data_IF_918288714626
#
_entry.id   IF_918288714626
#
_cell.length_a   1.000
_cell.length_b   1.000
_cell.length_c   1.000
_cell.angle_alpha   90.00
_cell.angle_beta   90.00
_cell.angle_gamma   90.00
#
_symmetry.space_group_name_H-M   'P 1'
#
loop_
_entity.id
_entity.type
_entity.pdbx_description
1 polymer ?
#
# COMPACT_ATOMS: atom_id res chain seq x y z
N UNK A 1 -23.01 -21.43 -23.15
CA UNK A 1 -23.04 -22.84 -23.95
C UNK A 1 -23.79 -24.23 -23.32
N UNK A 2 -24.71 -24.28 -23.90
CA UNK A 2 -25.82 -25.53 -23.24
C UNK A 2 -25.01 -26.71 -23.83
N UNK A 3 -24.59 -27.31 -23.04
CA UNK A 3 -24.10 -28.55 -23.00
C UNK A 3 -25.67 -29.59 -22.99
N UNK A 4 -25.90 -30.66 -23.57
CA UNK A 4 -27.11 -31.08 -23.66
C UNK A 4 -26.96 -31.75 -21.87
N UNK A 5 -28.51 -32.23 -21.29
CA UNK A 5 -28.78 -32.31 -20.35
C UNK A 5 -27.91 -33.98 -20.18
N UNK A 6 -27.21 -34.37 -18.85
CA UNK A 6 -26.45 -35.64 -18.51
C UNK A 6 -27.61 -36.79 -18.58
N UNK A 7 -27.74 -37.64 -19.31
CA UNK A 7 -28.58 -38.61 -19.76
C UNK A 7 -28.10 -39.82 -19.77
N UNK A 8 -27.54 -39.82 -19.37
CA UNK A 8 -26.83 -41.30 -18.30
C UNK A 8 -27.07 -41.51 -17.15
N UNK A 9 -27.92 -43.16 -17.69
CA UNK A 9 -28.30 -44.04 -16.68
C UNK A 9 -27.92 -45.11 -16.27
N UNK A 10 -27.39 -45.50 -15.15
CA UNK A 10 -27.14 -46.71 -14.40
C UNK A 10 -28.20 -47.36 -13.88
N UNK A 11 -28.18 -48.96 -14.49
CA UNK A 11 -29.21 -49.77 -13.97
C UNK A 11 -28.32 -50.59 -13.23
N UNK A 12 -29.27 -50.84 -12.50
CA UNK A 12 -28.63 -52.21 -11.61
C UNK A 12 -29.54 -52.99 -11.08
N UNK A 13 -29.83 -54.12 -11.58
CA UNK A 13 -31.12 -55.37 -11.58
C UNK A 13 -30.41 -56.95 -11.68
N UNK A 14 -30.55 -57.92 -11.07
CA UNK A 14 -29.98 -59.26 -10.94
C UNK A 14 -30.85 -59.88 -12.45
N UNK A 15 -32.24 -59.38 -12.78
CA UNK A 15 -32.67 -59.53 -13.34
C UNK A 15 -32.92 -59.56 -15.37
N UNK A 16 -32.16 -59.93 -16.04
CA UNK A 16 -31.94 -59.63 -17.49
C UNK A 16 -33.06 -59.40 -17.95
N UNK A 17 -34.37 -60.01 -17.91
CA UNK A 17 -35.23 -59.47 -18.95
C UNK A 17 -36.40 -57.75 -18.33
N UNK A 18 -35.42 -57.16 -17.20
CA UNK A 18 -35.81 -56.06 -16.67
C UNK A 18 -34.72 -54.97 -17.53
N UNK A 19 -33.78 -55.41 -17.57
CA UNK A 19 -32.78 -54.31 -18.82
C UNK A 19 -33.17 -54.93 -19.63
N UNK A 20 -34.03 -55.42 -20.70
CA UNK A 20 -34.38 -55.45 -21.74
C UNK A 20 -35.87 -54.73 -21.80
N UNK A 21 -36.52 -54.15 -21.01
CA UNK A 21 -37.58 -53.53 -20.47
C UNK A 21 -37.23 -51.98 -20.54
N UNK A 22 -36.33 -51.96 -19.48
CA UNK A 22 -35.61 -50.43 -19.30
C UNK A 22 -35.31 -50.17 -20.63
N UNK A 23 -34.61 -50.94 -21.75
CA UNK A 23 -33.39 -50.33 -22.93
C UNK A 23 -34.64 -50.26 -23.65
N UNK A 24 -36.18 -50.67 -23.69
CA UNK A 24 -36.95 -50.01 -25.02
C UNK A 24 -37.70 -49.11 -24.56
N UNK A 25 -37.66 -49.17 -22.94
CA UNK A 25 -38.50 -47.53 -22.57
C UNK A 25 -37.67 -46.49 -22.58
N UNK A 26 -36.33 -46.38 -22.42
CA UNK A 26 -35.34 -45.50 -22.28
C UNK A 26 -34.51 -45.16 -23.11
N UNK A 27 -34.16 -46.01 -24.62
CA UNK A 27 -33.91 -45.97 -25.58
C UNK A 27 -34.59 -46.40 -27.14
N UNK A 28 -35.99 -45.82 -26.59
CA UNK A 28 -36.72 -46.50 -28.45
C UNK A 28 -35.71 -46.31 -29.53
N UNK A 29 -35.84 -47.92 -29.74
CA UNK A 29 -34.92 -47.91 -31.28
C UNK A 29 -35.77 -47.03 -32.41
N UNK A 30 -34.82 -45.90 -32.98
CA UNK A 30 -35.65 -45.49 -34.28
C UNK A 30 -35.64 -45.94 -35.40
N UNK A 31 -36.98 -46.45 -35.50
CA UNK A 31 -37.27 -47.28 -36.75
C UNK A 31 -36.94 -45.86 -38.03
N UNK A 32 -36.30 -46.35 -38.25
CA UNK A 32 -36.04 -45.28 -39.52
C UNK A 32 -36.90 -45.33 -41.01
N UNK A 33 -38.18 -45.17 -40.71
CA UNK A 33 -38.88 -44.93 -41.35
C UNK A 33 -38.88 -43.15 -42.29
N UNK A 34 -37.68 -43.08 -42.28
CA UNK A 34 -37.36 -41.76 -42.83
C UNK A 34 -38.64 -41.14 -44.27
N UNK A 35 -38.99 -42.10 -44.66
CA UNK A 35 -39.99 -42.31 -45.99
C UNK A 35 -41.45 -41.72 -45.38
N UNK A 36 -42.01 -42.11 -44.23
CA UNK A 36 -43.38 -41.79 -43.79
C UNK A 36 -43.12 -40.62 -43.15
N UNK A 37 -42.18 -39.76 -42.33
CA UNK A 37 -41.81 -38.54 -41.34
C UNK A 37 -41.84 -37.67 -42.67
N UNK A 38 -41.33 -37.87 -43.46
CA UNK A 38 -41.19 -37.04 -44.89
C UNK A 38 -42.50 -36.58 -45.59
N UNK A 39 -43.39 -37.75 -45.73
CA UNK A 39 -44.78 -37.56 -46.51
C UNK A 39 -45.43 -37.33 -45.65
N UNK A 40 -45.54 -37.48 -44.46
CA UNK A 40 -46.75 -36.69 -43.53
C UNK A 40 -45.86 -35.09 -43.29
N UNK A 41 -44.68 -34.53 -43.54
CA UNK A 41 -44.50 -33.38 -42.96
C UNK A 41 -44.90 -32.77 -44.84
N UNK A 42 -44.89 -33.54 -45.45
CA UNK A 42 -44.79 -32.74 -47.08
C UNK A 42 -46.63 -32.38 -46.64
N UNK A 43 -47.45 -33.37 -46.26
CA UNK A 43 -48.75 -33.46 -46.63
C UNK A 43 -49.52 -32.40 -45.54
N UNK A 44 -48.97 -32.73 -44.18
CA UNK A 44 -49.70 -31.66 -43.08
C UNK A 44 -48.81 -30.38 -42.31
N UNK A 45 -47.92 -30.14 -43.10
CA UNK A 45 -46.69 -29.16 -42.90
C UNK A 45 -46.53 -29.19 -41.06
N UNK A 46 -46.37 -29.72 -40.53
CA UNK A 46 -46.38 -30.08 -39.09
C UNK A 46 -44.35 -30.24 -38.99
N UNK A 47 -44.39 -29.04 -38.28
CA UNK A 47 -42.95 -29.23 -37.54
C UNK A 47 -42.23 -30.68 -37.03
N UNK A 48 -41.32 -31.00 -37.60
CA UNK A 48 -40.75 -32.27 -37.04
C UNK A 48 -40.60 -31.69 -35.72
N UNK A 49 -41.54 -32.90 -34.67
CA UNK A 49 -41.24 -32.86 -32.87
C UNK A 49 -39.97 -33.19 -33.10
N UNK A 50 -39.03 -32.50 -33.01
CA UNK A 50 -37.53 -32.97 -32.28
C UNK A 50 -37.52 -34.15 -31.63
N UNK A 51 -37.33 -35.32 -31.76
CA UNK A 51 -37.69 -36.86 -31.08
C UNK A 51 -36.29 -36.87 -29.66
N UNK A 52 -36.80 -36.52 -28.68
CA UNK A 52 -36.05 -36.35 -27.46
C UNK A 52 -35.01 -37.75 -27.50
N UNK A 53 -33.82 -36.72 -27.35
CA UNK A 53 -32.69 -37.72 -27.43
C UNK A 53 -32.19 -38.83 -26.43
N UNK A 54 -32.32 -40.44 -27.03
CA UNK A 54 -32.14 -41.51 -26.22
C UNK A 54 -31.87 -41.49 -24.71
N UNK A 55 -31.74 -42.19 -23.68
CA UNK A 55 -31.10 -42.32 -22.64
C UNK A 55 -29.46 -43.04 -22.93
N UNK A 56 -28.85 -42.76 -21.96
CA UNK A 56 -27.33 -43.40 -22.02
C UNK A 56 -27.38 -45.26 -20.74
N UNK A 57 -27.73 -45.87 -21.14
CA UNK A 57 -28.47 -46.58 -20.34
C UNK A 57 -27.50 -48.25 -20.07
N UNK A 58 -26.08 -47.81 -18.89
CA UNK A 58 -25.39 -49.22 -18.59
C UNK A 58 -26.35 -50.17 -17.63
N UNK A 59 -25.83 -51.48 -17.60
CA UNK A 59 -26.21 -52.56 -17.18
C UNK A 59 -25.12 -52.56 -15.65
N UNK A 60 -25.81 -52.90 -14.85
CA UNK A 60 -24.93 -53.86 -13.47
C UNK A 60 -25.83 -54.83 -13.05
N UNK A 61 -25.68 -56.23 -13.43
CA UNK A 61 -26.15 -57.44 -12.74
C UNK A 61 -25.79 -57.48 -11.17
N UNK A 62 -25.32 -56.62 -10.36
CA UNK A 62 -25.19 -56.85 -9.23
C UNK A 62 -24.93 -55.05 -8.13
N UNK A 63 -24.53 -54.97 -7.19
CA UNK A 63 -24.95 -53.86 -6.43
C UNK A 63 -23.10 -53.41 -6.78
N UNK A 64 -22.46 -54.69 -6.65
CA UNK A 64 -20.36 -54.27 -6.95
C UNK A 64 -20.09 -54.05 -8.17
N UNK A 65 -20.61 -54.39 -8.95
CA UNK A 65 -20.99 -54.18 -10.60
C UNK A 65 -21.21 -53.03 -10.42
N UNK A 66 -22.66 -52.01 -10.31
CA UNK A 66 -22.69 -50.96 -10.24
C UNK A 66 -21.95 -49.99 -9.85
N UNK A 67 -21.36 -50.25 -8.32
CA UNK A 67 -20.63 -49.37 -8.06
C UNK A 67 -19.18 -49.29 -9.56
N UNK A 68 -18.89 -50.48 -9.31
CA UNK A 68 -17.42 -50.36 -10.21
C UNK A 68 -17.75 -49.32 -11.33
N UNK A 69 -18.81 -49.56 -12.10
CA UNK A 69 -19.30 -48.36 -13.43
C UNK A 69 -19.08 -47.19 -13.11
N UNK A 70 -19.82 -46.98 -11.89
CA UNK A 70 -19.97 -45.52 -11.54
C UNK A 70 -18.32 -44.88 -11.01
N UNK A 71 -17.66 -45.66 -10.66
CA UNK A 71 -16.36 -45.06 -10.51
C UNK A 71 -15.43 -44.49 -11.59
N UNK A 72 -15.63 -45.61 -12.43
CA UNK A 72 -14.83 -45.64 -14.07
C UNK A 72 -15.31 -44.58 -14.18
N UNK A 73 -17.05 -44.71 -14.33
CA UNK A 73 -17.83 -43.01 -14.91
C UNK A 73 -16.87 -41.60 -14.30
N UNK A 74 -17.02 -41.38 -12.82
CA UNK A 74 -16.07 -40.37 -12.40
C UNK A 74 -14.55 -40.29 -12.72
N UNK A 75 -14.32 -41.32 -12.59
CA UNK A 75 -13.00 -41.17 -12.88
C UNK A 75 -12.36 -40.76 -14.86
N UNK A 76 -13.55 -41.35 -15.50
CA UNK A 76 -13.75 -40.60 -16.56
C UNK A 76 -14.08 -38.69 -16.81
N UNK A 77 -14.56 -38.79 -15.46
CA UNK A 77 -15.71 -37.14 -15.54
C UNK A 77 -16.70 -37.64 -16.42
N UNK A 78 -17.70 -38.85 -16.94
CA UNK A 78 -18.84 -38.96 -17.30
C UNK A 78 -19.83 -39.66 -16.42
N UNK A 79 -20.43 -38.41 -15.49
CA UNK A 79 -20.71 -38.60 -14.46
C UNK A 79 -22.74 -38.93 -14.85
N UNK A 80 -22.81 -40.45 -13.86
CA UNK A 80 -24.43 -40.79 -14.18
C UNK A 80 -25.14 -39.41 -13.01
N UNK A 81 -26.05 -39.64 -13.98
CA UNK A 81 -27.41 -38.70 -13.46
C UNK A 81 -28.15 -39.10 -12.38
N UNK A 82 -28.60 -40.38 -13.25
CA UNK A 82 -29.61 -41.17 -12.37
C UNK A 82 -28.81 -42.82 -12.44
N UNK A 83 -29.95 -43.43 -11.17
CA UNK A 83 -29.58 -44.53 -11.26
C UNK A 83 -31.07 -45.22 -10.74
N UNK A 84 -31.11 -46.43 -11.31
CA UNK A 84 -32.54 -47.49 -10.78
C UNK A 84 -31.66 -48.68 -10.29
N UNK A 85 -32.19 -49.12 -9.47
CA UNK A 85 -31.63 -50.11 -8.25
C UNK A 85 -32.65 -50.61 -7.78
N UNK A 86 -32.66 -52.35 -7.88
CA UNK A 86 -33.58 -53.22 -7.50
C UNK A 86 -33.27 -53.50 -5.84
N UNK A 87 -34.32 -53.51 -4.67
CA UNK A 87 -34.29 -53.67 -3.98
C UNK A 87 -33.44 -55.24 -3.48
N UNK A 88 -34.02 -56.31 -4.42
CA UNK A 88 -33.80 -57.49 -3.81
C UNK A 88 -32.91 -58.00 -4.68
N UNK A 89 -31.70 -58.30 -4.82
CA UNK A 89 -30.80 -59.03 -5.42
C UNK A 89 -29.59 -59.90 -4.82
N UNK A 90 -30.52 -61.22 -4.39
CA UNK A 90 -30.12 -61.93 -3.59
C UNK A 90 -28.40 -63.12 -4.07
N UNK A 91 -27.54 -62.49 -4.78
CA UNK A 91 -26.25 -62.43 -5.04
C UNK A 91 -25.72 -61.24 -5.04
N UNK A 92 -25.51 -60.89 -3.76
CA UNK A 92 -24.18 -60.25 -3.27
C UNK A 92 -24.91 -58.73 -2.63
N UNK A 93 -24.87 -58.17 -2.72
CA UNK A 93 -25.47 -56.51 -2.06
C UNK A 93 -26.90 -56.51 -2.94
N UNK A 94 -27.68 -55.81 -1.29
CA UNK A 94 -28.76 -55.42 -1.75
C UNK A 94 -28.86 -53.98 -1.99
N UNK A 95 -29.77 -53.75 -2.70
CA UNK A 95 -30.23 -52.22 -2.97
C UNK A 95 -30.06 -51.11 -2.42
N UNK A 96 -30.44 -51.31 -1.00
CA UNK A 96 -29.82 -50.31 0.22
C UNK A 96 -28.50 -50.48 0.72
N UNK A 97 -28.05 -51.58 0.61
CA UNK A 97 -26.24 -51.22 0.37
C UNK A 97 -25.76 -50.69 -0.74
N UNK A 98 -25.94 -51.27 -2.01
CA UNK A 98 -25.77 -50.88 -3.08
C UNK A 98 -26.02 -49.08 -3.22
N UNK A 99 -26.78 -48.65 -2.62
CA UNK A 99 -26.94 -46.86 -2.73
C UNK A 99 -26.77 -46.56 -2.06
N UNK A 100 -25.96 -46.70 -0.07
CA UNK A 100 -25.39 -46.19 1.11
C UNK A 100 -23.60 -46.00 -0.37
N UNK A 101 -23.27 -47.37 -0.94
CA UNK A 101 -22.00 -47.27 -1.78
C UNK A 101 -21.82 -46.40 -2.80
N UNK A 102 -23.41 -45.87 -3.44
CA UNK A 102 -23.16 -45.23 -4.73
C UNK A 102 -22.66 -44.12 -4.37
N UNK A 103 -23.55 -43.19 -3.21
CA UNK A 103 -24.05 -42.16 -2.62
C UNK A 103 -22.39 -41.69 -1.86
N UNK A 104 -21.77 -42.72 -1.29
CA UNK A 104 -20.51 -41.92 -0.93
C UNK A 104 -19.13 -41.53 -2.10
N UNK A 105 -19.59 -42.01 -3.10
CA UNK A 105 -18.80 -41.78 -3.78
C UNK A 105 -19.33 -40.69 -5.31
N UNK A 106 -20.77 -40.82 -5.15
CA UNK A 106 -21.01 -39.81 -6.25
C UNK A 106 -22.83 -39.19 -5.32
N UNK A 107 -22.39 -38.10 -4.22
CA UNK A 107 -23.45 -37.61 -3.78
C UNK A 107 -24.79 -37.00 -3.87
N UNK A 108 -24.23 -36.93 -5.16
CA UNK A 108 -25.16 -35.80 -6.33
C UNK A 108 -26.13 -36.80 -7.38
N UNK A 109 -25.70 -38.04 -7.52
CA UNK A 109 -26.82 -38.87 -7.91
C UNK A 109 -28.04 -39.59 -7.38
N UNK A 110 -28.80 -39.24 -8.59
CA UNK A 110 -30.57 -39.78 -8.44
C UNK A 110 -30.49 -40.30 -8.22
N UNK A 111 -31.64 -41.84 -7.65
CA UNK A 111 -31.74 -43.37 -7.40
C UNK A 111 -33.27 -42.92 -6.94
N UNK A 112 -33.28 -43.88 -8.34
CA UNK A 112 -34.66 -44.46 -8.22
C UNK A 112 -34.75 -46.27 -7.71
N UNK A 113 -35.42 -46.51 -6.87
CA UNK A 113 -35.97 -47.21 -6.13
C UNK A 113 -36.75 -48.59 -6.70
N UNK A 114 -36.21 -49.51 -7.05
CA UNK A 114 -37.68 -50.70 -8.01
C UNK A 114 -37.71 -51.51 -7.28
N UNK A 115 -38.71 -51.58 -6.84
CA UNK A 115 -39.03 -52.37 -5.43
C UNK A 115 -40.13 -53.46 -5.91
N UNK A 116 -41.00 -54.91 -5.08
CA UNK A 116 -41.81 -55.15 -5.78
C UNK A 116 -42.92 -55.12 -3.87
N UNK A 117 -44.52 -55.59 -4.09
CA UNK A 117 -45.58 -54.87 -3.16
C UNK A 117 -45.00 -55.24 -1.57
N UNK A 118 -43.59 -56.36 -1.59
CA UNK A 118 -43.70 -56.87 -0.39
C UNK A 118 -42.24 -56.97 0.55
N UNK A 119 -41.38 -56.07 -0.14
CA UNK A 119 -40.17 -55.85 0.27
C UNK A 119 -39.38 -55.43 1.59
N UNK A 120 -39.99 -54.21 1.72
CA UNK A 120 -39.63 -53.59 3.08
C UNK A 120 -40.96 -52.48 3.56
N UNK A 121 -40.58 -52.10 4.41
CA UNK A 121 -41.42 -50.88 5.12
C UNK A 121 -40.61 -49.63 5.03
N UNK A 122 -41.15 -48.64 3.61
CA UNK A 122 -40.93 -47.33 3.43
C UNK A 122 -40.04 -46.56 4.59
N UNK A 123 -40.48 -46.92 6.07
CA UNK A 123 -39.99 -45.63 6.78
C UNK A 123 -38.39 -46.33 6.95
N UNK A 124 -38.25 -47.24 7.28
CA UNK A 124 -36.63 -48.39 7.60
C UNK A 124 -35.96 -47.84 6.48
N UNK A 125 -36.14 -47.95 5.32
CA UNK A 125 -35.12 -47.56 3.89
C UNK A 125 -35.38 -45.93 4.26
N UNK A 126 -35.63 -45.09 4.54
CA UNK A 126 -35.56 -43.86 4.73
C UNK A 126 -34.72 -43.62 5.62
N UNK A 127 -34.85 -44.05 7.02
CA UNK A 127 -34.06 -43.48 8.13
C UNK A 127 -32.94 -44.32 8.08
N UNK A 128 -32.56 -45.40 7.15
CA UNK A 128 -30.86 -45.92 6.70
C UNK A 128 -30.36 -45.39 5.88
N UNK A 129 -31.54 -44.23 4.63
CA UNK A 129 -30.55 -43.63 3.34
C UNK A 129 -30.04 -42.38 3.61
N UNK A 130 -31.01 -41.68 4.66
CA UNK A 130 -31.09 -39.96 5.19
C UNK A 130 -31.30 -39.45 4.07
N UNK A 131 -32.00 -39.62 2.76
CA UNK A 131 -32.11 -39.74 1.17
C UNK A 131 -33.71 -38.64 0.87
N UNK A 132 -34.35 -38.14 1.42
CA UNK A 132 -35.71 -37.49 1.20
C UNK A 132 -36.00 -37.13 0.19
N UNK A 133 -35.03 -36.03 -0.33
CA UNK A 133 -34.69 -35.43 -2.09
C UNK A 133 -34.45 -36.13 -2.82
N UNK A 134 -33.56 -36.97 -2.72
CA UNK A 134 -33.09 -37.81 -4.30
C UNK A 134 -33.40 -38.92 -4.54
N UNK A 135 -34.48 -39.89 -3.76
CA UNK A 135 -34.70 -41.40 -3.87
C UNK A 135 -35.79 -41.20 -4.11
N UNK A 136 -36.80 -42.02 -5.37
CA UNK A 136 -37.80 -41.96 -6.00
C UNK A 136 -38.07 -43.68 -5.87
N UNK A 137 -39.09 -43.93 -5.63
CA UNK A 137 -40.15 -45.49 -5.77
C UNK A 137 -40.49 -45.39 -6.79
N UNK A 138 -40.35 -46.95 -7.78
CA UNK A 138 -40.75 -47.52 -8.68
C UNK A 138 -41.29 -48.57 -8.43
N UNK A 139 -42.61 -49.44 -8.35
CA UNK A 139 -43.41 -50.84 -7.81
C UNK A 139 -43.17 -51.48 -9.40
N UNK A 140 -42.71 -52.57 -9.57
CA UNK A 140 -42.86 -53.42 -10.29
C UNK A 140 -44.69 -54.21 -10.35
N UNK A 141 -45.13 -54.26 -11.06
CA UNK A 141 -44.30 -54.09 -12.93
C UNK A 141 -44.59 -52.40 -12.95
N UNK A 142 -43.48 -51.85 -13.94
CA UNK A 142 -43.15 -50.80 -14.49
C UNK A 142 -44.58 -50.30 -15.11
N UNK A 143 -45.00 -48.77 -15.84
CA UNK A 143 -45.30 -48.23 -16.55
C UNK A 143 -44.31 -47.55 -17.10
N UNK A 144 -44.41 -47.87 -18.59
CA UNK A 144 -43.26 -47.39 -20.17
C UNK A 144 -43.23 -45.79 -19.45
N UNK A 145 -44.13 -45.07 -18.99
CA UNK A 145 -44.36 -43.60 -18.69
C UNK A 145 -44.01 -43.32 -17.65
N UNK A 146 -44.50 -43.75 -16.74
CA UNK A 146 -43.95 -43.41 -15.12
C UNK A 146 -41.85 -43.34 -14.87
N UNK A 147 -41.23 -44.78 -15.72
CA UNK A 147 -40.52 -44.51 -15.86
C UNK A 147 -39.37 -43.67 -17.19
N UNK A 148 -40.17 -43.15 -17.88
CA UNK A 148 -39.82 -41.90 -18.97
C UNK A 148 -39.66 -40.69 -17.94
N UNK A 149 -40.97 -40.53 -17.42
CA UNK A 149 -41.33 -39.34 -16.39
C UNK A 149 -39.82 -39.14 -15.41
N UNK A 150 -39.51 -39.96 -14.57
CA UNK A 150 -38.63 -40.31 -13.50
C UNK A 150 -37.48 -40.12 -14.14
N UNK A 151 -36.80 -40.58 -15.52
CA UNK A 151 -35.71 -40.85 -15.95
C UNK A 151 -35.68 -38.79 -16.33
N UNK A 152 -36.22 -38.49 -17.24
CA UNK A 152 -36.27 -37.03 -17.53
C UNK A 152 -36.28 -36.01 -16.31
N UNK A 153 -36.93 -35.91 -15.11
CA UNK A 153 -37.24 -35.28 -14.30
C UNK A 153 -36.12 -35.18 -13.42
N UNK A 154 -35.56 -36.32 -12.94
CA UNK A 154 -34.53 -36.59 -12.03
C UNK A 154 -33.42 -36.18 -12.94
N UNK A 155 -33.02 -37.01 -14.45
CA UNK A 155 -31.78 -36.00 -15.42
C UNK A 155 -31.61 -34.56 -14.93
N UNK A 156 -32.70 -34.09 -15.41
CA UNK A 156 -33.23 -32.00 -15.52
C UNK A 156 -32.54 -32.18 -14.00
N UNK A 157 -33.18 -32.13 -12.91
CA UNK A 157 -32.63 -32.21 -11.52
C UNK A 157 -31.51 -32.24 -11.24
N UNK A 158 -30.70 -33.22 -11.32
CA UNK A 158 -29.07 -33.15 -11.34
C UNK A 158 -28.64 -32.07 -11.93
N UNK A 159 -28.74 -31.88 -13.76
CA UNK A 159 -28.18 -31.07 -14.38
C UNK A 159 -28.47 -29.86 -13.78
N UNK A 160 -29.62 -28.76 -13.24
CA UNK A 160 -29.66 -28.20 -12.70
C UNK A 160 -28.93 -28.04 -11.28
N UNK A 161 -29.23 -28.87 -10.58
CA UNK A 161 -28.21 -28.94 -9.36
C UNK A 161 -26.37 -28.38 -9.45
N UNK A 162 -26.14 -29.01 -10.01
CA UNK A 162 -24.99 -29.25 -10.63
C UNK A 162 -24.15 -27.43 -11.10
N UNK A 163 -25.73 -27.13 -12.13
CA UNK A 163 -25.30 -25.87 -12.69
C UNK A 163 -25.17 -24.63 -11.60
N UNK A 164 -26.15 -25.07 -10.83
CA UNK A 164 -26.26 -24.15 -9.40
C UNK A 164 -24.91 -23.72 -8.53
N UNK A 165 -24.49 -24.92 -8.27
CA UNK A 165 -23.34 -25.22 -7.71
C UNK A 165 -22.32 -24.54 -8.29
N UNK A 166 -22.00 -25.20 -9.80
CA UNK A 166 -20.71 -24.53 -10.47
C UNK A 166 -21.13 -22.85 -10.23
N UNK A 167 -22.25 -22.21 -10.85
CA UNK A 167 -22.30 -21.16 -10.89
C UNK A 167 -22.19 -20.03 -9.52
N UNK A 168 -22.72 -20.78 -8.53
CA UNK A 168 -22.58 -19.89 -7.12
C UNK A 168 -20.88 -19.92 -6.32
N UNK A 169 -20.03 -20.79 -7.14
CA UNK A 169 -18.54 -21.48 -6.79
C UNK A 169 -17.81 -20.15 -7.86
N UNK A 170 -17.92 -19.91 -8.81
CA UNK A 170 -18.04 -19.03 -9.90
C UNK A 170 -18.11 -16.98 -9.72
N UNK A 171 -19.15 -17.37 -8.96
CA UNK A 171 -19.64 -16.19 -8.44
C UNK A 171 -19.07 -15.51 -7.12
N UNK A 172 -19.13 -16.37 -6.24
CA UNK A 172 -17.60 -16.62 -5.33
C UNK A 172 -16.42 -16.33 -5.48
N UNK A 173 -16.34 -16.67 -6.44
CA UNK A 173 -14.89 -16.66 -6.98
C UNK A 173 -14.44 -14.85 -7.41
N UNK A 174 -15.43 -14.62 -8.25
CA UNK A 174 -15.28 -13.13 -8.65
C UNK A 174 -15.97 -11.91 -7.60
N UNK A 175 -16.51 -11.96 -7.15
CA UNK A 175 -16.77 -11.47 -6.10
C UNK A 175 -15.22 -11.43 -4.89
N UNK A 176 -14.70 -12.93 -4.48
CA UNK A 176 -13.32 -12.55 -3.82
C UNK A 176 -12.09 -11.62 -4.61
N UNK A 177 -12.37 -12.19 -6.14
CA UNK A 177 -10.92 -11.03 -7.32
C UNK A 177 -11.61 -9.44 -7.09
N UNK A 178 -12.91 -9.20 -7.00
CA UNK A 178 -13.54 -7.54 -6.98
C UNK A 178 -13.34 -7.18 -5.71
N UNK A 179 -13.50 -7.91 -4.64
CA UNK A 179 -13.53 -7.14 -3.03
C UNK A 179 -11.64 -6.89 -3.22
N UNK A 180 -10.88 -7.51 -3.78
CA UNK A 180 -9.59 -7.97 -3.46
C UNK A 180 -8.95 -6.27 -4.00
N UNK A 181 -9.72 -6.54 -5.69
CA UNK A 181 -9.02 -5.38 -6.67
C UNK A 181 -9.90 -4.15 -5.76
N UNK A 182 -10.78 -4.02 -5.13
CA UNK A 182 -11.69 -2.49 -4.62
C UNK A 182 -11.10 -2.01 -3.46
N UNK A 183 -10.39 -3.10 -2.52
CA UNK A 183 -9.60 -2.93 -1.23
C UNK A 183 -8.17 -2.33 -1.91
N UNK A 184 -7.25 -2.45 -2.71
CA UNK A 184 -6.35 -2.05 -2.78
C UNK A 184 -6.49 -0.40 -4.15
N UNK A 185 -7.26 -0.38 -4.76
CA UNK A 185 -8.02 1.06 -5.34
C UNK A 185 -8.24 1.94 -4.00
N UNK A 186 -8.99 1.14 -3.11
CA UNK A 186 -9.24 2.13 -1.79
C UNK A 186 -8.03 2.66 -0.62
N UNK A 187 -6.82 1.86 -0.51
CA UNK A 187 -5.87 1.90 0.01
C UNK A 187 -5.06 3.41 -1.04
N UNK A 188 -4.73 2.78 -2.44
CA UNK A 188 -4.18 3.87 -3.11
C UNK A 188 -4.65 5.19 -3.16
N UNK A 189 -6.38 5.19 -3.24
CA UNK A 189 -6.88 6.54 -2.59
C UNK A 189 -7.01 7.21 -1.52
N UNK A 190 -6.77 6.39 -0.71
CA UNK A 190 -6.77 7.23 0.67
C UNK A 190 -4.89 7.78 0.91
N UNK A 191 -4.04 6.87 -0.13
CA UNK A 191 -2.67 7.49 0.13
C UNK A 191 -2.81 8.50 -0.75
N UNK A 192 -3.26 8.66 -1.69
CA UNK A 192 -3.08 10.00 -2.49
C UNK A 192 -3.66 11.17 -1.69
N UNK A 193 -5.25 10.77 -1.39
CA UNK A 193 -5.82 11.91 -0.58
C UNK A 193 -5.20 12.63 0.66
N UNK A 194 -3.90 11.79 1.53
CA UNK A 194 -3.42 12.41 2.08
C UNK A 194 -1.97 12.83 1.78
N UNK A 195 -2.05 12.59 0.80
CA UNK A 195 -0.86 13.68 -0.34
C UNK A 195 -1.58 14.61 -0.50
N UNK A 196 -2.49 15.16 -1.34
CA UNK A 196 -3.38 15.83 -1.39
C UNK A 196 -3.16 16.88 -0.12
N UNK A 197 -3.78 16.56 0.89
CA UNK A 197 -4.02 16.90 2.15
C UNK A 197 -2.47 17.67 2.67
N UNK A 198 -1.65 17.00 2.85
CA UNK A 198 0.08 17.72 3.35
C UNK A 198 0.10 18.35 2.00
N UNK A 199 -0.51 18.25 0.60
CA UNK A 199 0.00 19.36 -0.03
C UNK A 199 -0.44 20.58 0.05
N UNK A 200 -1.68 20.72 0.32
CA UNK A 200 -2.25 21.88 0.68
C UNK A 200 -1.73 22.54 1.81
N UNK A 201 -1.54 21.94 2.63
CA UNK A 201 -0.96 22.33 4.10
C UNK A 201 0.03 23.22 3.79
N UNK A 202 0.78 22.57 3.39
CA UNK A 202 2.31 23.12 3.01
C UNK A 202 2.38 24.54 1.75
N UNK A 203 1.55 24.18 0.87
CA UNK A 203 0.93 25.77 -0.07
C UNK A 203 0.47 26.57 0.74
N UNK A 204 -0.72 26.61 1.94
CA UNK A 204 -0.75 27.38 2.46
C UNK A 204 0.49 27.82 3.88
N UNK A 205 0.92 27.22 3.73
CA UNK A 205 2.10 27.49 5.29
C UNK A 205 2.77 28.59 4.43
N UNK A 206 3.01 28.12 2.91
CA UNK A 206 3.93 28.89 2.20
C UNK A 206 3.32 30.61 1.75
N UNK A 207 2.05 30.37 1.55
CA UNK A 207 1.55 31.75 1.29
C UNK A 207 1.58 32.76 2.19
N UNK A 208 0.99 32.30 3.52
CA UNK A 208 1.36 32.55 5.01
C UNK A 208 2.68 33.03 5.31
N UNK A 209 3.75 32.41 5.04
CA UNK A 209 5.17 32.57 5.51
C UNK A 209 5.31 33.68 4.60
N UNK A 210 5.25 34.02 3.75
CA UNK A 210 5.99 35.66 2.40
C UNK A 210 5.29 36.49 3.11
N UNK A 211 4.23 36.44 3.83
CA UNK A 211 3.74 37.79 4.00
C UNK A 211 3.94 38.06 5.63
N UNK A 212 4.02 36.95 6.34
CA UNK A 212 4.85 36.91 7.81
C UNK A 212 5.95 37.41 7.80
N UNK A 213 6.70 36.85 6.76
CA UNK A 213 8.30 37.12 6.99
C UNK A 213 8.37 38.59 6.45
N UNK A 214 7.98 38.98 5.56
CA UNK A 214 7.83 40.34 5.66
C UNK A 214 7.44 41.07 6.82
N UNK A 215 6.87 40.82 7.53
CA UNK A 215 5.88 41.96 8.53
C UNK A 215 7.12 41.83 9.92
N UNK A 216 7.47 41.00 10.26
CA UNK A 216 8.59 40.65 11.28
C UNK A 216 10.35 40.86 10.73
N UNK A 217 10.64 41.18 9.14
CA UNK A 217 12.09 41.55 9.06
C UNK A 217 11.94 42.79 9.48
N UNK A 218 10.56 43.80 8.68
CA UNK A 218 10.43 45.24 9.38
C UNK A 218 10.59 45.64 10.66
N UNK A 219 10.10 45.20 11.88
CA UNK A 219 10.61 45.71 13.09
C UNK A 219 12.16 45.51 13.59
N UNK A 220 12.22 43.89 13.48
CA UNK A 220 13.56 43.52 13.35
C UNK A 220 14.64 44.34 12.82
N UNK A 221 14.53 44.69 12.12
CA UNK A 221 15.64 46.04 11.19
C UNK A 221 15.72 46.93 12.15
N UNK A 222 14.32 47.81 12.45
CA UNK A 222 14.54 48.47 13.28
C UNK A 222 14.98 48.65 14.59
N UNK A 223 14.90 47.26 15.15
CA UNK A 223 15.54 46.47 16.65
C UNK A 223 16.84 46.74 16.59
N UNK A 224 17.40 45.79 15.69
CA UNK A 224 18.64 45.89 15.24
C UNK A 224 19.70 47.13 14.86
N UNK A 225 19.06 47.77 13.90
CA UNK A 225 19.66 49.14 13.68
C UNK A 225 19.76 50.14 15.34
N UNK A 226 19.14 50.39 15.91
CA UNK A 226 18.96 50.66 17.35
C UNK A 226 19.79 50.16 18.40
N UNK A 227 19.80 48.67 18.16
CA UNK A 227 20.72 48.51 18.99
C UNK A 227 22.30 48.25 18.72
N UNK A 228 22.50 48.62 17.21
CA UNK A 228 23.84 48.93 16.60
C UNK A 228 24.44 50.60 17.31
N UNK A 229 22.89 51.21 16.76
CA UNK A 229 23.28 52.70 17.35
C UNK A 229 23.67 52.78 18.77
N UNK A 230 23.51 52.19 19.83
CA UNK A 230 23.27 52.07 21.33
C UNK A 230 24.48 51.55 21.22
N UNK A 231 25.01 50.69 21.03
CA UNK A 231 26.11 49.80 20.89
C UNK A 231 27.23 51.29 20.97
N UNK A 232 27.25 52.04 19.89
CA UNK A 232 28.38 53.14 19.36
C UNK A 232 27.79 54.25 20.44
N UNK A 233 26.91 54.59 20.68
CA UNK A 233 26.59 56.00 22.13
C UNK A 233 27.37 55.33 22.92
N UNK A 234 27.37 54.13 23.50
CA UNK A 234 27.92 53.14 24.71
C UNK A 234 29.47 53.52 24.61
N UNK A 235 30.10 52.71 23.60
CA UNK A 235 31.55 53.00 23.69
C UNK A 235 31.85 54.60 23.60
N UNK A 236 30.80 55.63 23.17
CA UNK A 236 31.71 56.73 23.12
C UNK A 236 31.52 57.62 24.71
N UNK A 237 30.39 56.65 25.13
CA UNK A 237 30.50 57.14 26.90
C UNK A 237 31.39 56.59 27.39
N UNK A 238 31.79 55.05 27.40
CA UNK A 238 33.12 54.12 28.16
C UNK A 238 34.01 55.35 27.84
N UNK A 239 34.35 55.73 26.64
CA UNK A 239 35.42 56.44 26.37
C UNK A 239 36.00 57.39 27.26
N UNK A 240 34.46 58.71 27.36
CA UNK A 240 34.48 59.81 28.30
C UNK A 240 34.33 59.42 29.79
N UNK A 241 34.01 58.16 30.03
CA UNK A 241 33.92 57.71 31.87
C UNK A 241 35.33 57.13 31.57
N UNK A 242 36.30 56.62 31.42
CA UNK A 242 37.48 56.79 31.13
C UNK A 242 38.11 57.62 31.35
N UNK A 243 38.25 58.68 30.59
CA UNK A 243 39.11 59.57 30.40
C UNK A 243 38.78 60.58 31.86
N UNK A 244 37.65 60.50 32.24
CA UNK A 244 37.19 61.00 33.93
C UNK A 244 37.75 60.32 34.87
N UNK A 245 38.01 58.89 34.27
CA UNK A 245 38.37 58.06 35.78
C UNK A 245 39.78 58.22 35.56
N UNK A 246 40.92 58.42 34.42
CA UNK A 246 42.03 58.83 33.96
C UNK A 246 42.56 60.48 35.15
N UNK A 247 41.26 60.85 35.10
CA UNK A 247 41.53 62.45 35.91
C UNK A 247 41.18 62.47 37.45
N UNK A 248 40.66 61.48 37.94
CA UNK A 248 39.97 61.39 38.82
C UNK A 248 41.30 60.89 40.39
N UNK A 249 42.30 60.51 39.78
CA UNK A 249 43.46 60.62 40.58
C UNK A 249 44.36 62.31 40.66
N UNK A 250 44.13 62.72 39.58
CA UNK A 250 44.63 64.26 39.46
C UNK A 250 43.82 65.34 40.03
N UNK A 251 42.32 65.02 40.70
CA UNK A 251 41.30 65.72 41.83
C UNK A 251 41.84 66.33 42.93
N UNK A 252 42.37 67.49 43.25
CA UNK A 252 42.58 68.48 44.16
C UNK A 252 41.28 69.31 44.50
N UNK A 253 40.47 69.03 46.02
CA UNK A 253 40.90 68.83 46.99
C UNK A 253 40.33 67.16 46.93
N UNK A 254 41.55 66.42 48.28
CA UNK A 254 41.02 64.93 48.53
C UNK A 254 39.27 64.58 48.88
N UNK A 255 38.76 65.42 49.07
CA UNK A 255 37.42 65.32 49.74
C UNK A 255 36.29 65.32 48.60
N UNK A 256 36.79 65.53 47.68
CA UNK A 256 35.76 65.92 46.39
C UNK A 256 36.27 64.64 45.24
N UNK A 257 37.38 63.98 45.59
CA UNK A 257 37.90 63.01 44.73
C UNK A 257 37.23 61.73 45.43
N UNK A 258 37.36 61.86 46.94
CA UNK A 258 36.56 60.79 47.85
C UNK A 258 35.39 61.06 47.78
N UNK A 259 34.62 61.81 47.31
CA UNK A 259 33.11 61.60 47.07
C UNK A 259 32.55 61.46 45.35
N UNK A 260 33.95 61.82 44.42
CA UNK A 260 33.32 60.88 43.28
C UNK A 260 33.62 59.63 43.34
N UNK A 261 34.46 58.78 43.67
CA UNK A 261 34.82 57.62 44.39
C UNK A 261 33.62 56.78 44.71
N UNK A 262 33.18 57.50 45.99
CA UNK A 262 31.80 56.97 46.48
C UNK A 262 30.36 56.72 45.98
N UNK A 263 30.22 58.37 44.83
CA UNK A 263 29.10 57.86 43.95
C UNK A 263 29.59 56.70 42.97
N UNK A 264 30.85 56.66 42.33
CA UNK A 264 31.30 55.88 41.38
C UNK A 264 30.63 54.14 42.27
N UNK A 265 31.07 54.07 43.16
CA UNK A 265 31.00 52.73 43.68
C UNK A 265 29.61 52.68 44.05
N UNK A 266 28.76 53.16 44.51
CA UNK A 266 27.16 53.49 44.75
C UNK A 266 26.16 53.44 43.64
N UNK A 267 26.94 53.91 42.23
CA UNK A 267 26.07 53.61 40.94
C UNK A 267 26.97 52.42 40.60
N UNK A 268 27.70 51.12 41.52
CA UNK A 268 28.56 50.40 40.20
C UNK A 268 28.76 50.15 39.19
N UNK A 269 29.54 51.42 38.75
CA UNK A 269 30.01 51.92 37.66
C UNK A 269 30.37 50.61 36.72
N UNK A 270 31.13 50.15 37.57
CA UNK A 270 32.38 49.03 37.05
C UNK A 270 31.87 48.14 36.50
N UNK A 271 30.55 47.50 37.03
CA UNK A 271 29.33 46.45 36.75
C UNK A 271 28.64 46.56 35.46
N UNK A 272 28.04 48.11 35.84
CA UNK A 272 27.39 48.69 34.50
C UNK A 272 28.01 49.17 32.83
N UNK A 273 29.46 49.00 33.12
CA UNK A 273 30.64 49.15 32.19
C UNK A 273 30.38 48.10 31.53
N UNK A 274 30.69 46.95 31.79
CA UNK A 274 31.04 45.68 31.76
C UNK A 274 29.19 44.67 31.37
N UNK A 275 28.41 44.95 32.01
CA UNK A 275 27.06 44.54 31.60
C UNK A 275 26.44 44.85 30.39
N UNK A 276 26.07 45.75 30.62
CA UNK A 276 25.62 46.92 29.24
C UNK A 276 26.29 46.97 27.87
N UNK A 277 27.82 46.09 27.44
CA UNK A 277 27.91 45.84 26.73
C UNK A 277 27.29 44.02 26.31
N UNK A 278 27.32 42.80 27.28
CA UNK A 278 26.73 41.91 27.06
C UNK A 278 25.54 41.61 26.88
N UNK A 279 24.85 42.34 27.40
CA UNK A 279 23.14 42.53 26.96
C UNK A 279 22.73 43.27 26.17
N UNK A 280 23.78 43.96 25.23
CA UNK A 280 23.33 44.61 23.72
C UNK A 280 23.65 43.73 22.83
N UNK A 281 25.08 42.82 23.18
CA UNK A 281 25.70 41.73 21.79
C UNK A 281 24.56 40.71 22.32
N UNK A 282 23.88 40.29 23.63
CA UNK A 282 23.05 38.92 23.30
C UNK A 282 21.64 39.02 22.90
N UNK A 283 21.49 40.73 22.84
CA UNK A 283 19.95 41.30 22.02
C UNK A 283 20.19 40.65 20.99
N UNK A 284 21.60 41.71 20.20
CA UNK A 284 22.07 41.28 18.66
C UNK A 284 21.86 40.12 18.35
N UNK A 285 22.43 39.00 18.78
CA UNK A 285 22.09 37.69 18.64
C UNK A 285 21.03 37.07 19.02
N UNK A 286 19.99 37.91 19.59
CA UNK A 286 18.74 37.01 18.98
C UNK A 286 18.12 37.81 18.52
N UNK A 287 18.03 38.57 17.67
CA UNK A 287 17.63 39.25 16.46
C UNK A 287 18.33 38.26 15.65
N UNK A 288 19.44 38.71 15.27
CA UNK A 288 20.09 37.34 14.23
C UNK A 288 19.42 36.04 14.34
N UNK A 289 19.06 35.22 15.38
CA UNK A 289 18.05 34.52 14.69
C UNK A 289 17.03 34.88 14.93
N UNK A 290 16.16 35.29 15.19
CA UNK A 290 14.69 35.41 14.35
C UNK A 290 14.55 35.98 12.98
N UNK A 291 15.91 36.70 12.41
CA UNK A 291 16.34 37.23 11.38
C UNK A 291 16.30 35.64 10.56
N UNK A 292 16.84 34.68 10.92
CA UNK A 292 17.48 33.67 10.03
C UNK A 292 16.49 32.43 10.30
N UNK A 293 15.74 32.63 11.55
CA UNK A 293 14.21 31.69 11.37
C UNK A 293 13.11 32.37 10.17
N UNK A 294 12.85 33.38 10.12
CA UNK A 294 12.51 34.25 9.12
C UNK A 294 12.74 33.89 7.77
N UNK A 295 14.50 33.67 6.88
CA UNK A 295 14.84 33.96 6.08
C UNK A 295 14.18 32.42 5.77
N UNK A 296 15.08 31.81 6.33
CA UNK A 296 14.66 29.88 6.41
C UNK A 296 12.96 29.58 6.38
N UNK A 297 11.85 30.61 6.74
CA UNK A 297 10.25 30.54 6.03
C UNK A 297 9.86 30.91 5.07
N UNK A 298 10.75 31.93 4.76
CA UNK A 298 10.62 32.86 3.24
C UNK A 298 11.29 32.02 2.47
N UNK A 299 12.29 31.29 2.29
CA UNK A 299 12.93 30.26 1.44
C UNK A 299 12.26 29.25 1.42
N UNK A 300 11.39 28.41 2.67
CA UNK A 300 10.52 27.48 2.51
C UNK A 300 9.04 28.05 1.36
N UNK A 301 8.77 29.52 1.39
CA UNK A 301 7.79 29.57 0.57
C UNK A 301 8.33 30.11 -0.50
N UNK A 302 9.35 30.73 -0.73
CA UNK A 302 10.28 31.33 -2.38
C UNK A 302 10.60 30.21 -3.18
N UNK A 303 9.37 28.60 -2.76
CA UNK A 303 9.47 27.37 -4.43
C UNK A 303 9.70 27.97 -5.28
N UNK A 304 9.20 28.90 -6.03
CA UNK A 304 8.23 29.62 -7.05
C UNK A 304 8.75 30.47 -8.16
N UNK A 305 9.97 31.19 -7.90
CA UNK A 305 10.53 32.26 -8.84
C UNK A 305 11.55 32.41 -9.65
N UNK A 306 12.16 30.63 -9.57
CA UNK A 306 12.86 30.52 -11.26
C UNK A 306 12.23 28.80 -10.94
N UNK A 307 11.43 29.09 -11.69
CA UNK A 307 11.19 27.25 -11.96
C UNK A 307 11.30 27.43 -13.51
N UNK A 308 12.30 27.11 -14.03
CA UNK A 308 12.69 26.57 -15.14
C UNK A 308 13.39 25.17 -14.62
N UNK A 309 12.91 24.15 -15.01
CA UNK A 309 13.11 22.76 -15.64
C UNK A 309 14.06 22.84 -16.74
N UNK A 310 15.09 22.53 -16.02
CA UNK A 310 16.62 22.56 -16.97
C UNK A 310 17.85 21.48 -16.92
N UNK A 311 18.52 21.11 -17.94
CA UNK A 311 19.37 20.36 -17.59
C UNK A 311 20.96 20.67 -16.87
N UNK A 312 21.20 20.55 -15.36
CA UNK A 312 22.35 21.26 -14.91
C UNK A 312 22.81 20.23 -14.83
N UNK A 313 24.38 20.55 -14.13
CA UNK A 313 25.24 19.47 -13.45
C UNK A 313 25.29 19.69 -12.01
N UNK A 314 24.62 18.71 -11.68
CA UNK A 314 24.50 18.54 -10.27
C UNK A 314 25.97 18.79 -9.37
N UNK A 315 26.52 18.39 -9.84
CA UNK A 315 28.49 18.32 -8.87
C UNK A 315 28.51 19.61 -8.79
N UNK A 316 28.92 20.68 -9.97
CA UNK A 316 28.43 22.13 -10.28
C UNK A 316 27.72 22.78 -8.58
N UNK A 317 26.64 22.33 -9.37
CA UNK A 317 25.66 22.71 -7.97
C UNK A 317 26.26 22.82 -6.46
N UNK A 318 26.80 20.72 -5.89
CA UNK A 318 27.34 20.54 -4.71
C UNK A 318 28.46 21.54 -4.33
N UNK A 319 29.87 21.54 -5.05
CA UNK A 319 30.57 22.39 -4.98
C UNK A 319 30.13 23.95 -4.82
N UNK A 320 29.01 24.80 -5.88
CA UNK A 320 28.53 26.46 -4.78
C UNK A 320 28.09 26.10 -4.14
N UNK A 321 27.56 24.84 -3.34
CA UNK A 321 26.87 25.27 -1.97
C UNK A 321 27.60 24.72 -1.20
N UNK A 322 28.68 24.33 -1.19
CA UNK A 322 30.01 24.08 -0.15
C UNK A 322 31.10 25.18 -0.10
N UNK A 323 31.48 26.00 -0.93
CA UNK A 323 31.70 27.13 -0.97
C UNK A 323 30.88 28.12 -0.19
N UNK A 324 30.15 28.47 0.09
CA UNK A 324 28.98 29.04 0.35
C UNK A 324 28.70 28.72 2.16
N UNK A 325 28.74 27.58 2.41
CA UNK A 325 28.82 26.85 3.98
C UNK A 325 30.37 26.58 4.45
N UNK A 326 31.00 26.79 3.46
CA UNK A 326 32.63 26.35 3.86
C UNK A 326 33.22 27.31 5.44
N UNK A 327 32.30 28.48 5.27
CA UNK A 327 32.60 29.29 7.11
C UNK A 327 32.07 28.77 8.17
N UNK A 328 31.21 28.05 7.92
CA UNK A 328 30.51 27.10 8.86
C UNK A 328 30.88 25.81 9.46
N UNK A 329 31.54 25.28 8.27
CA UNK A 329 32.19 24.10 8.40
C UNK A 329 33.86 23.99 8.97
N UNK A 330 34.52 25.27 8.78
CA UNK A 330 35.70 25.11 8.92
C UNK A 330 36.05 25.10 10.21
N UNK A 331 35.23 25.48 10.98
CA UNK A 331 35.36 24.96 12.92
C UNK A 331 34.72 23.56 13.08
N UNK A 332 34.27 22.96 12.52
CA UNK A 332 33.08 21.78 12.88
C UNK A 332 33.55 20.18 12.45
N UNK A 333 34.05 20.64 10.77
CA UNK A 333 34.25 19.29 10.14
C UNK A 333 35.62 19.56 8.63
N UNK A 334 35.75 18.53 8.70
CA UNK A 334 36.41 18.36 7.15
C UNK A 334 35.32 18.00 5.90
N UNK A 335 35.26 18.42 5.14
CA UNK A 335 34.81 17.59 3.94
C UNK A 335 35.36 16.86 2.59
N UNK A 336 35.22 15.90 2.69
CA UNK A 336 35.50 14.27 1.72
C UNK A 336 34.80 14.76 0.78
N UNK A 337 35.24 14.60 -0.43
CA UNK A 337 34.58 14.36 -1.49
C UNK A 337 34.81 13.27 -2.75
N UNK A 338 33.82 11.99 -2.54
CA UNK A 338 34.07 11.32 -3.77
C UNK A 338 32.93 10.94 -4.56
N UNK A 339 33.46 11.52 -5.86
CA UNK A 339 32.73 12.01 -7.00
C UNK A 339 32.92 11.10 -8.25
N UNK A 340 32.00 10.71 -8.65
CA UNK A 340 31.81 9.67 -10.30
C UNK A 340 31.14 10.60 -10.93
N UNK A 341 31.56 10.68 -12.35
CA UNK A 341 31.51 11.59 -13.10
C UNK A 341 29.43 11.40 -13.33
N UNK A 342 28.58 12.30 -13.02
CA UNK A 342 27.26 11.95 -13.38
C UNK A 342 26.71 13.08 -14.86
N UNK A 343 26.11 12.26 -15.39
CA UNK A 343 25.37 12.97 -16.79
C UNK A 343 24.28 14.33 -16.14
N UNK A 344 23.97 15.45 -17.06
CA UNK A 344 23.65 16.25 -16.74
C UNK A 344 22.05 15.91 -16.16
N UNK A 345 21.34 16.45 -15.17
CA UNK A 345 20.06 15.80 -14.91
C UNK A 345 19.20 16.97 -15.07
N UNK A 346 18.03 16.75 -15.39
CA UNK A 346 16.78 17.79 -15.64
C UNK A 346 15.79 17.88 -14.34
N UNK A 347 16.41 19.19 -13.48
CA UNK A 347 15.85 19.89 -12.37
C UNK A 347 16.06 21.14 -12.41
N UNK A 348 15.52 21.35 -11.15
CA UNK A 348 15.56 22.89 -10.30
C UNK A 348 16.67 23.02 -9.71
N UNK A 349 17.45 23.34 -10.16
CA UNK A 349 19.00 23.68 -9.52
C UNK A 349 19.25 24.18 -7.90
N UNK A 350 18.59 25.08 -8.06
CA UNK A 350 18.16 25.80 -7.05
C UNK A 350 17.50 25.50 -5.93
N UNK A 351 16.76 24.49 -6.00
CA UNK A 351 16.12 23.14 -5.15
C UNK A 351 16.80 22.64 -4.68
N UNK A 352 17.87 21.90 -5.45
CA UNK A 352 18.67 20.83 -5.16
C UNK A 352 19.73 21.10 -4.45
N UNK A 353 20.20 22.52 -4.64
CA UNK A 353 21.76 23.10 -3.65
C UNK A 353 20.49 23.10 -2.65
N UNK A 354 19.69 23.78 -2.38
CA UNK A 354 18.95 23.58 -1.03
C UNK A 354 18.89 22.65 -0.32
N UNK A 355 18.97 21.45 -0.91
CA UNK A 355 18.85 20.38 -0.30
C UNK A 355 20.06 19.58 0.33
N UNK A 356 21.14 20.28 -0.62
CA UNK A 356 22.41 19.95 -0.43
C UNK A 356 22.82 20.69 0.88
N UNK A 357 22.25 22.13 0.91
CA UNK A 357 23.21 22.89 2.05
C UNK A 357 22.02 22.24 3.36
N UNK A 358 21.37 22.17 3.39
CA UNK A 358 20.71 21.60 4.69
C UNK A 358 20.96 20.44 5.46
N UNK A 359 21.37 19.46 4.36
CA UNK A 359 22.06 18.18 4.65
C UNK A 359 23.09 18.46 4.97
N UNK A 360 24.25 19.23 5.01
CA UNK A 360 25.55 19.91 5.06
C UNK A 360 25.19 20.29 6.16
N UNK A 361 24.80 21.19 6.73
CA UNK A 361 24.11 21.82 7.77
C UNK A 361 24.29 20.64 8.64
N UNK A 362 23.06 19.94 8.54
CA UNK A 362 22.76 19.30 9.84
C UNK A 362 23.84 18.26 9.87
N UNK A 363 24.51 17.97 8.91
CA UNK A 363 25.82 16.73 9.21
C UNK A 363 26.57 17.27 9.91
N UNK A 364 27.21 19.00 9.76
CA UNK A 364 27.56 20.20 10.66
C UNK A 364 27.43 20.19 12.47
N UNK A 365 26.29 20.31 12.41
CA UNK A 365 25.43 20.73 13.40
C UNK A 365 25.18 19.24 14.81
N UNK A 366 25.74 17.71 13.79
CA UNK A 366 25.59 16.83 14.80
C UNK A 366 26.91 16.03 14.92
N UNK A 367 27.99 17.13 14.93
CA UNK A 367 29.22 17.11 15.03
C UNK A 367 29.41 17.67 16.42
N UNK A 368 30.38 16.95 17.25
CA UNK A 368 30.44 17.14 19.00
C UNK A 368 31.99 17.99 19.09
N UNK A 369 32.74 17.80 19.92
CA UNK A 369 33.48 19.33 19.96
C UNK A 369 34.45 18.97 19.27
N UNK A 370 34.88 17.65 19.15
CA UNK A 370 35.85 17.76 17.94
C UNK A 370 35.56 17.20 16.70
N UNK A 371 36.31 18.09 15.87
CA UNK A 371 36.20 18.03 14.28
C UNK A 371 35.99 16.42 13.70
N UNK A 372 34.92 16.21 13.06
CA UNK A 372 34.75 15.40 12.14
C UNK A 372 34.69 15.25 10.85
N UNK A 373 33.83 14.69 10.15
CA UNK A 373 34.12 14.29 8.76
C UNK A 373 32.90 14.22 8.10
N UNK A 374 32.52 15.26 6.92
CA UNK A 374 31.67 15.36 5.87
C UNK A 374 32.12 14.35 4.66
N UNK A 375 31.38 12.99 4.48
CA UNK A 375 31.73 13.05 3.21
C UNK A 375 30.44 12.71 2.24
N UNK A 376 30.68 13.40 1.41
CA UNK A 376 30.10 13.48 -0.17
C UNK A 376 30.43 12.86 -1.55
N UNK A 377 29.34 11.33 -1.58
CA UNK A 377 29.71 10.46 -2.47
C UNK A 377 28.46 10.67 -3.31
N UNK A 378 28.83 10.08 -4.81
CA UNK A 378 27.44 10.67 -6.10
C UNK A 378 27.77 8.87 -6.60
N UNK A 379 26.95 9.10 -7.42
CA UNK A 379 27.08 8.12 -8.95
C UNK A 379 25.49 7.74 -9.76
N UNK A 380 25.72 6.59 -10.45
CA UNK A 380 24.52 6.44 -11.32
C UNK A 380 23.91 5.06 -11.34
N UNK A 381 22.85 4.78 -10.92
CA UNK A 381 22.17 3.70 -11.40
C UNK A 381 21.13 3.45 -11.86
N UNK A 382 21.51 2.75 -12.84
CA UNK A 382 20.68 2.85 -14.07
C UNK A 382 19.98 4.30 -14.74
N UNK A 383 18.57 4.67 -14.77
CA UNK A 383 18.02 6.16 -15.16
C UNK A 383 18.37 6.82 -14.04
N UNK A 384 18.57 6.33 -12.94
CA UNK A 384 18.54 7.34 -11.80
C UNK A 384 20.01 7.77 -11.55
N UNK A 385 20.43 8.64 -10.60
CA UNK A 385 21.81 9.34 -10.03
C UNK A 385 21.49 9.38 -8.57
N UNK A 386 22.22 8.65 -7.52
CA UNK A 386 22.58 8.72 -6.33
C UNK A 386 23.50 9.93 -5.68
N UNK A 387 22.82 10.39 -4.50
CA UNK A 387 24.29 11.35 -3.93
C UNK A 387 23.64 10.91 -2.64
N UNK A 388 25.07 10.86 -1.64
CA UNK A 388 25.09 10.54 -0.20
C UNK A 388 25.67 11.87 0.22
N UNK A 389 24.85 12.00 1.83
CA UNK A 389 25.56 12.82 2.66
C UNK A 389 26.29 12.18 3.93
N UNK A 390 27.26 11.78 4.03
CA UNK A 390 27.41 11.11 5.21
C UNK A 390 28.67 11.94 6.34
N UNK A 391 27.84 11.66 7.78
CA UNK A 391 28.76 12.48 8.44
C UNK A 391 29.09 11.16 10.03
N UNK A 392 30.23 11.34 10.17
CA UNK A 392 30.63 10.53 11.76
C UNK A 392 30.36 11.64 12.53
N UNK A 393 28.76 12.35 13.05
CA UNK A 393 28.47 12.74 14.17
C UNK A 393 28.30 11.90 15.40
N UNK A 394 26.61 12.54 16.36
CA UNK A 394 26.17 11.60 17.05
C UNK A 394 25.20 10.58 16.42
N UNK A 395 24.80 10.63 15.31
CA UNK A 395 23.51 9.68 15.03
C UNK A 395 22.46 9.89 15.32
N UNK A 396 21.55 8.96 15.10
CA UNK A 396 19.98 9.42 15.26
C UNK A 396 19.25 7.87 15.93
N UNK A 397 18.49 8.22 16.95
CA UNK A 397 18.01 7.12 17.48
C UNK A 397 16.78 6.55 16.54
N UNK A 398 16.34 5.00 16.56
CA UNK A 398 15.35 4.93 15.73
C UNK A 398 13.98 5.18 15.96
N UNK A 399 13.65 5.98 16.79
CA UNK A 399 12.13 6.68 17.31
C UNK A 399 12.47 7.71 16.09
N UNK A 400 13.47 8.66 16.85
CA UNK A 400 13.54 9.78 16.19
C UNK A 400 13.53 9.73 14.48
N UNK A 401 14.07 8.85 14.04
CA UNK A 401 14.33 8.88 12.24
C UNK A 401 12.88 8.48 11.77
N UNK A 402 11.72 8.28 12.33
CA UNK A 402 10.82 8.13 12.12
C UNK A 402 10.02 9.67 11.83
N UNK A 403 9.93 10.38 12.71
CA UNK A 403 9.65 11.79 12.43
C UNK A 403 10.84 12.93 11.99
N UNK A 404 11.99 12.59 11.25
CA UNK A 404 12.96 13.36 11.14
C UNK A 404 12.69 14.43 9.86
N UNK A 405 11.79 14.03 8.84
CA UNK A 405 10.56 14.45 8.05
C UNK A 405 9.74 15.28 8.43
N UNK A 406 9.21 15.24 9.35
CA UNK A 406 7.76 16.36 9.58
C UNK A 406 8.11 17.05 10.18
N UNK A 407 7.20 18.36 10.24
CA UNK A 407 7.60 19.92 9.80
C UNK A 407 8.10 20.30 11.10
N UNK A 408 8.72 21.18 11.15
CA UNK A 408 8.89 21.86 12.88
C UNK A 408 9.41 20.34 13.83
N UNK A 409 9.41 19.58 12.89
CA UNK A 409 9.91 18.39 14.43
C UNK A 409 11.98 19.05 14.54
N UNK A 410 12.02 18.86 15.38
CA UNK A 410 13.67 18.88 16.13
C UNK A 410 14.03 18.74 17.21
N UNK A 411 15.12 17.43 17.55
CA UNK A 411 15.71 17.37 18.81
C UNK A 411 16.18 18.32 19.44
N UNK A 412 17.12 19.61 18.64
CA UNK A 412 17.52 20.73 19.52
C UNK A 412 16.46 21.07 20.45
N UNK A 413 17.56 22.37 21.36
CA UNK A 413 17.03 22.78 22.31
C UNK A 413 15.61 23.84 21.76
N UNK A 414 14.95 24.56 22.57
CA UNK A 414 14.12 25.75 21.87
C UNK A 414 14.59 26.61 21.79
N UNK A 415 14.94 27.01 19.95
CA UNK A 415 15.39 28.24 19.58
C UNK A 415 16.88 28.03 18.91
N UNK A 416 17.15 27.09 18.85
CA UNK A 416 18.09 26.15 17.98
C UNK A 416 18.13 25.32 16.90
N UNK A 417 16.91 25.18 16.37
CA UNK A 417 16.51 24.07 15.37
C UNK A 417 15.02 24.49 14.90
N UNK A 418 14.91 24.97 13.60
CA UNK A 418 13.38 25.31 12.75
C UNK A 418 12.71 24.00 12.38
N UNK A 419 13.59 23.24 12.57
CA UNK A 419 12.84 21.63 11.97
C UNK A 419 11.79 21.88 10.63
N UNK A 420 12.17 22.48 9.36
CA UNK A 420 12.08 22.77 8.48
C UNK A 420 13.10 22.07 7.78
N UNK A 421 14.29 21.85 8.01
CA UNK A 421 15.48 21.70 6.69
C UNK A 421 15.50 19.99 5.75
N UNK A 422 14.59 19.50 7.19
CA UNK A 422 14.53 17.58 6.71
C UNK A 422 12.73 17.45 5.95
N UNK A 423 12.10 18.11 6.50
CA UNK A 423 10.94 18.34 5.45
C UNK A 423 11.23 19.19 4.30
N UNK A 424 11.36 20.34 4.15
CA UNK A 424 11.83 20.91 3.36
C UNK A 424 12.32 20.49 2.15
N UNK A 425 13.46 19.49 2.76
CA UNK A 425 14.62 18.64 1.78
C UNK A 425 13.79 17.55 0.70
N UNK A 426 12.77 16.65 1.97
CA UNK A 426 11.53 15.53 1.60
C UNK A 426 10.84 16.25 0.69
N UNK A 427 10.00 17.60 0.36
CA UNK A 427 9.21 18.02 -0.25
C UNK A 427 9.96 18.36 -2.17
N UNK A 428 10.93 18.75 -1.62
CA UNK A 428 11.66 19.31 -3.18
C UNK A 428 12.35 17.70 -3.79
N UNK A 429 12.63 16.60 -2.73
CA UNK A 429 13.35 15.52 -3.54
C UNK A 429 12.15 14.98 -3.90
N UNK A 430 10.37 14.91 -3.43
CA UNK A 430 9.57 14.60 -4.19
C UNK A 430 8.81 15.19 -5.19
N UNK A 431 8.75 16.69 -5.06
CA UNK A 431 8.82 17.23 -6.55
C UNK A 431 9.89 16.57 -7.95
N UNK A 432 11.02 16.49 -7.54
CA UNK A 432 11.65 15.81 -8.38
C UNK A 432 11.66 14.82 -8.83
N UNK A 433 10.36 13.66 -8.61
CA UNK A 433 10.06 12.33 -8.80
C UNK A 433 11.34 11.62 -7.94
N UNK A 434 11.93 12.02 -6.86
CA UNK A 434 12.76 11.41 -6.59
C UNK A 434 12.50 10.70 -5.05
N UNK A 435 13.43 10.23 -3.96
CA UNK A 435 13.59 9.45 -3.11
C UNK A 435 14.89 10.08 -2.34
N UNK A 436 14.35 10.24 -0.92
CA UNK A 436 15.95 10.49 -0.30
C UNK A 436 15.46 9.50 1.07
N UNK A 437 16.12 8.84 1.73
CA UNK A 437 16.74 7.98 2.62
C UNK A 437 17.56 8.24 3.45
N UNK A 438 17.24 7.21 4.96
CA UNK A 438 18.41 8.03 6.27
C UNK A 438 18.68 6.44 6.41
N UNK A 439 19.72 6.15 6.95
CA UNK A 439 20.49 5.03 7.48
C UNK A 439 21.46 5.95 9.17
N UNK A 440 21.06 5.60 9.95
CA UNK A 440 22.10 6.26 11.18
C UNK A 440 22.45 5.04 12.36
N UNK A 441 23.26 5.31 12.83
CA UNK A 441 23.54 4.20 13.73
C UNK A 441 24.10 5.52 15.08
N UNK A 442 23.47 5.66 16.53
CA UNK A 442 24.00 6.53 17.40
C UNK A 442 25.18 6.03 18.08
N UNK A 443 25.91 7.18 17.48
CA UNK A 443 27.87 7.46 18.17
C UNK A 443 28.19 7.14 16.85
N UNK A 444 27.63 6.48 15.53
CA UNK A 444 28.97 6.49 14.51
C UNK A 444 28.71 7.24 13.08
N UNK A 445 27.66 7.85 13.21
CA UNK A 445 26.78 9.10 12.49
C UNK A 445 25.30 8.69 11.84
N UNK A 446 25.32 9.70 10.61
CA UNK A 446 24.41 9.47 9.43
C UNK A 446 24.75 9.45 8.08
N UNK A 447 24.22 9.03 7.20
CA UNK A 447 24.04 8.73 5.58
C UNK A 447 22.44 8.99 5.26
N UNK A 448 22.21 10.35 4.96
CA UNK A 448 21.57 10.68 4.19
C UNK A 448 21.67 10.23 2.80
N UNK A 449 21.01 9.74 1.85
CA UNK A 449 20.84 9.20 0.55
C UNK A 449 19.52 9.68 -0.50
N UNK A 450 20.10 10.52 -1.56
CA UNK A 450 18.65 11.03 -2.17
C UNK A 450 18.93 10.36 -3.59
N UNK A 451 18.20 9.83 -4.15
CA UNK A 451 17.75 9.02 -5.53
C UNK A 451 16.93 10.00 -6.39
N UNK A 452 17.97 10.49 -7.57
CA UNK A 452 16.99 11.48 -8.78
C UNK A 452 16.78 10.72 -9.88
N UNK A 453 15.72 10.77 -10.89
CA UNK A 453 15.54 10.45 -12.18
C UNK A 453 16.79 11.05 -13.34
N UNK A 454 17.21 11.23 -14.07
CA UNK A 454 17.81 11.67 -14.40
C UNK A 454 16.94 12.43 -15.80
N UNK A 455 16.04 12.00 -16.40
CA UNK A 455 14.74 13.04 -16.69
C UNK A 455 13.78 13.22 -16.25
N UNK A 456 12.77 13.87 -15.94
CA UNK A 456 11.69 13.68 -15.76
C UNK A 456 10.81 12.87 -16.25
N UNK A 457 9.91 11.85 -15.78
CA UNK A 457 9.04 11.32 -16.58
C UNK A 457 7.56 12.63 -16.60
N UNK A 458 7.01 13.18 -17.89
CA UNK A 458 6.46 14.01 -17.65
C UNK A 458 4.86 13.28 -16.76
N UNK A 459 4.26 13.86 -16.48
CA UNK A 459 3.10 13.72 -14.95
C UNK A 459 2.14 13.70 -16.33
#
# INVERSE_FOLDING_TARGET
MNKPPNRRILLIDDTPSIHDDFRKILMPVVDSNQVLDEMESALFGATVKAKAPGFELHSAYGGEEGLQLLISAMAQQQPYALAFVDMRMPQGWDGAKTIEELWKIAPDLQVVVCTAYSDYAWEDLLDRLHGHDRLLILKKPFDNIEVQQMANTLANKWDMARRATLQTTHLEQLVEQRTQALQLEIDERKHLESQLVQSEKLASLGQLAAGVAHEINNPVGFISSNLSTLDSYFNQLQQMLDAYQSAEELIAPQEQRDQLKALRTGLELDFLKEDIPILIRESKEGIGRVVQIVKDLKNFSRVDNDQTWQFANLQQGIDSTLNIVASELKYKADVVKHYNPLPEIECLASQLNQVVMNLVINAAQAMGPERGTITISNGVDGENIWLEVADNGCGITPETVQKIFDPFFTTKPVGEGTGLGLSLSYGIIKKHHGNISVSSEVGKGTTFRVVLPIRQTAA
#
